data_IF_687515659383
#
_entry.id   IF_687515659383
#
_cell.length_a   1.000
_cell.length_b   1.000
_cell.length_c   1.000
_cell.angle_alpha   90.00
_cell.angle_beta   90.00
_cell.angle_gamma   90.00
#
_symmetry.space_group_name_H-M   'P 1'
#
loop_
_entity.id
_entity.type
_entity.pdbx_description
1 polymer ?
#
# COMPACT_ATOMS: atom_id res chain seq x y z
N UNK A 1 60.95 -58.85 20.60
CA UNK A 1 61.25 -58.13 19.20
C UNK A 1 60.10 -57.08 19.27
N UNK A 2 60.17 -55.96 20.10
CA UNK A 2 60.59 -54.85 19.66
C UNK A 2 60.67 -53.84 17.98
N UNK A 3 59.34 -52.76 18.45
CA UNK A 3 59.82 -51.62 17.44
C UNK A 3 58.61 -51.75 16.34
N UNK A 4 57.75 -50.81 16.10
CA UNK A 4 57.75 -49.35 15.75
C UNK A 4 56.83 -48.26 16.08
N UNK A 5 56.25 -47.33 16.95
CA UNK A 5 55.43 -46.72 16.70
C UNK A 5 55.56 -45.55 15.81
N UNK A 6 54.29 -45.26 14.95
CA UNK A 6 54.29 -43.81 14.56
C UNK A 6 52.71 -43.07 14.57
N UNK A 7 53.19 -42.17 15.35
CA UNK A 7 52.53 -41.21 15.90
C UNK A 7 52.06 -40.32 14.72
N UNK A 8 51.02 -39.94 13.76
CA UNK A 8 50.50 -39.13 13.33
C UNK A 8 50.43 -38.02 13.87
N UNK A 9 51.04 -36.62 13.71
CA UNK A 9 50.13 -35.70 14.53
C UNK A 9 48.96 -34.80 13.67
N UNK A 10 47.69 -34.69 14.37
CA UNK A 10 46.96 -33.96 13.04
C UNK A 10 46.89 -32.52 13.72
N UNK A 11 47.24 -31.67 12.92
CA UNK A 11 47.43 -30.36 13.01
C UNK A 11 45.62 -29.36 12.41
N UNK A 12 44.74 -29.39 13.78
CA UNK A 12 43.47 -28.75 13.60
C UNK A 12 44.04 -27.36 13.74
N UNK A 13 43.61 -26.95 12.40
CA UNK A 13 43.57 -25.58 11.78
C UNK A 13 42.47 -24.69 12.28
N UNK A 14 42.27 -23.75 13.20
CA UNK A 14 41.13 -22.93 13.73
C UNK A 14 40.83 -22.30 12.55
N UNK A 15 39.70 -22.49 11.95
CA UNK A 15 38.90 -21.04 11.26
C UNK A 15 38.77 -20.35 12.11
N UNK A 16 38.87 -19.26 12.15
CA UNK A 16 38.79 -17.90 12.28
C UNK A 16 37.65 -17.81 11.26
N UNK A 17 36.27 -17.74 11.57
CA UNK A 17 35.32 -17.11 11.21
C UNK A 17 35.42 -15.72 11.21
N UNK A 18 35.55 -15.29 10.62
CA UNK A 18 35.18 -13.06 10.17
C UNK A 18 33.83 -13.53 10.10
N UNK A 19 32.56 -12.95 11.34
CA UNK A 19 31.32 -12.77 10.22
C UNK A 19 31.45 -11.51 9.27
N UNK A 20 30.88 -12.07 7.74
CA UNK A 20 30.46 -10.28 6.77
C UNK A 20 29.90 -9.61 8.18
N UNK A 21 30.33 -8.44 8.96
CA UNK A 21 29.50 -7.33 9.14
C UNK A 21 28.63 -6.80 7.98
N UNK A 22 27.07 -7.82 7.89
CA UNK A 22 25.95 -7.06 7.23
C UNK A 22 25.99 -5.33 7.16
N UNK A 23 26.22 -4.87 6.40
CA UNK A 23 25.95 -3.51 6.05
C UNK A 23 24.10 -3.45 6.13
N UNK A 24 23.95 -2.93 6.94
CA UNK A 24 22.67 -2.64 7.30
C UNK A 24 22.45 -1.43 6.29
N UNK A 25 22.13 -1.87 5.19
CA UNK A 25 21.77 -0.74 4.14
C UNK A 25 20.77 -0.35 4.76
N UNK A 26 20.83 0.75 5.38
CA UNK A 26 19.30 2.19 5.56
C UNK A 26 18.96 2.20 4.50
N UNK A 27 18.05 0.91 3.99
CA UNK A 27 16.88 1.38 3.20
C UNK A 27 16.30 3.10 3.88
N UNK A 28 16.72 4.16 2.84
CA UNK A 28 15.68 4.63 3.18
C UNK A 28 14.38 4.37 2.38
N UNK A 29 13.79 3.82 2.97
CA UNK A 29 12.36 3.21 2.69
C UNK A 29 11.90 4.46 2.67
N UNK A 30 11.24 5.41 1.56
CA UNK A 30 10.37 6.53 1.31
C UNK A 30 9.48 6.33 2.21
N UNK A 31 9.38 6.43 3.53
CA UNK A 31 8.14 6.18 4.26
C UNK A 31 7.16 6.99 3.98
N UNK A 32 6.20 5.84 3.40
CA UNK A 32 5.08 5.95 2.70
C UNK A 32 4.20 6.47 3.69
N UNK A 33 3.86 8.59 3.36
CA UNK A 33 3.77 9.40 4.60
C UNK A 33 2.15 8.58 4.78
N UNK A 34 2.17 7.85 5.83
CA UNK A 34 0.63 6.94 5.78
C UNK A 34 -0.32 7.82 6.40
N UNK A 35 -1.31 7.60 5.44
CA UNK A 35 -2.35 8.59 5.15
C UNK A 35 -3.07 8.54 6.30
N UNK A 36 -3.29 7.86 7.38
CA UNK A 36 -3.64 8.25 9.05
C UNK A 36 -3.07 9.13 10.00
N UNK A 37 -1.45 9.54 9.39
CA UNK A 37 -0.76 9.98 10.51
C UNK A 37 -1.01 12.02 9.79
N UNK A 38 -1.91 11.93 8.37
CA UNK A 38 -1.80 13.21 7.46
C UNK A 38 -3.55 13.23 7.86
N UNK A 39 -4.45 13.05 7.47
CA UNK A 39 -5.76 12.84 7.66
C UNK A 39 -6.61 12.46 8.55
N UNK A 40 -7.11 12.50 8.58
CA UNK A 40 -8.60 12.64 9.34
C UNK A 40 -9.11 11.19 9.37
N UNK A 41 -8.85 9.91 9.66
CA UNK A 41 -9.55 8.51 9.30
C UNK A 41 -11.23 8.26 9.08
N UNK A 42 -11.67 9.52 10.07
CA UNK A 42 -13.36 9.48 10.24
C UNK A 42 -13.94 10.42 9.55
N UNK A 43 -13.45 11.10 8.44
CA UNK A 43 -13.51 12.26 7.93
C UNK A 43 -13.20 11.55 6.66
N UNK A 44 -13.16 10.24 5.73
CA UNK A 44 -13.77 9.84 3.93
C UNK A 44 -14.97 9.83 4.34
N UNK A 45 -15.14 10.39 2.94
CA UNK A 45 -16.47 10.15 2.13
C UNK A 45 -16.25 9.66 0.67
N UNK A 46 -16.84 9.44 -0.42
CA UNK A 46 -17.16 9.03 -1.70
C UNK A 46 -18.34 9.88 -2.02
N UNK A 47 -18.52 11.22 -2.47
CA UNK A 47 -19.20 11.99 -2.86
C UNK A 47 -19.85 11.74 -4.88
N UNK A 48 -20.68 11.70 -5.23
CA UNK A 48 -21.04 11.89 -6.43
C UNK A 48 -20.86 10.47 -7.46
N UNK A 49 -20.60 9.61 -6.19
CA UNK A 49 -20.60 8.04 -6.86
C UNK A 49 -18.58 8.05 -7.02
N UNK A 50 -17.69 9.10 -7.84
CA UNK A 50 -16.84 9.54 -7.68
C UNK A 50 -15.61 9.84 -7.25
N UNK A 51 -16.00 10.83 -6.42
CA UNK A 51 -15.30 12.00 -5.81
C UNK A 51 -15.02 11.27 -4.03
N UNK A 52 -13.70 10.47 -4.25
CA UNK A 52 -12.88 10.84 -2.31
C UNK A 52 -12.75 12.11 -1.69
N UNK A 53 -13.40 12.66 -0.96
CA UNK A 53 -13.14 13.23 0.01
C UNK A 53 -12.73 13.26 1.03
N UNK A 54 -11.81 14.03 2.37
CA UNK A 54 -11.26 13.79 3.54
C UNK A 54 -10.81 15.13 4.08
N UNK A 55 -10.06 15.16 5.16
CA UNK A 55 -9.20 16.40 5.66
C UNK A 55 -7.93 15.78 6.13
N UNK A 56 -6.97 16.75 5.23
CA UNK A 56 -5.96 16.85 5.74
C UNK A 56 -4.49 17.65 6.21
N UNK A 57 -4.20 17.36 6.72
CA UNK A 57 -2.98 18.64 7.47
C UNK A 57 -1.55 18.67 6.82
N UNK A 58 -1.50 19.62 6.38
CA UNK A 58 -0.34 20.25 5.73
C UNK A 58 0.44 20.64 6.45
N UNK A 59 1.69 21.21 6.00
CA UNK A 59 3.15 20.90 6.18
C UNK A 59 3.29 22.37 7.23
N UNK A 60 2.39 23.08 7.15
CA UNK A 60 2.12 24.40 8.03
C UNK A 60 1.19 24.23 9.44
N UNK A 61 0.95 22.86 9.05
CA UNK A 61 0.23 22.31 10.60
C UNK A 61 -1.76 22.97 10.54
N UNK A 62 -2.03 23.47 9.04
CA UNK A 62 -3.15 24.18 8.41
C UNK A 62 -4.36 22.51 8.55
N UNK A 63 -5.23 22.54 8.71
CA UNK A 63 -6.12 21.29 8.15
C UNK A 63 -6.84 21.99 6.79
N UNK A 64 -6.76 20.31 5.77
CA UNK A 64 -7.52 21.15 4.53
C UNK A 64 -8.28 19.96 4.28
N UNK A 65 -9.62 20.80 3.61
CA UNK A 65 -10.51 19.80 3.24
C UNK A 65 -9.86 19.19 1.88
N UNK A 66 -9.78 18.57 1.01
CA UNK A 66 -9.37 17.42 -0.28
C UNK A 66 -10.47 16.75 -0.78
N UNK A 67 -10.21 16.91 -2.22
CA UNK A 67 -10.94 15.66 -2.79
C UNK A 67 -9.85 15.41 -4.21
N UNK A 68 -10.25 13.92 -4.30
CA UNK A 68 -9.52 13.29 -5.92
C UNK A 68 -11.04 12.34 -6.56
N UNK A 69 -10.71 12.49 -7.67
CA UNK A 69 -11.65 11.31 -8.14
C UNK A 69 -11.06 10.30 -8.49
N UNK A 70 -12.02 9.24 -7.89
CA UNK A 70 -11.35 8.05 -8.26
C UNK A 70 -11.42 7.38 -9.66
N UNK A 71 -11.77 8.01 -10.43
CA UNK A 71 -11.42 7.21 -12.14
C UNK A 71 -10.26 7.96 -12.18
N UNK A 72 -9.75 8.60 -12.09
CA UNK A 72 -8.57 8.86 -12.12
C UNK A 72 -7.42 8.09 -11.28
N UNK A 73 -8.06 7.00 -10.83
CA UNK A 73 -7.07 6.34 -9.44
C UNK A 73 -7.31 5.02 -9.91
N UNK A 74 -8.22 4.56 -9.92
CA UNK A 74 -8.81 3.34 -9.94
C UNK A 74 -9.28 2.41 -11.15
N UNK A 75 -9.03 1.37 -11.57
CA UNK A 75 -9.45 0.33 -12.34
C UNK A 75 -10.39 -0.56 -11.85
N UNK A 76 -11.08 -1.35 -12.78
CA UNK A 76 -11.65 -2.37 -12.79
C UNK A 76 -10.83 -3.53 -13.20
N UNK A 77 -9.95 -4.73 -12.69
CA UNK A 77 -9.32 -5.95 -13.34
C UNK A 77 -10.11 -6.80 -13.10
N UNK A 78 -11.51 -7.44 -13.80
CA UNK A 78 -12.34 -8.87 -13.77
C UNK A 78 -12.90 -8.62 -12.29
N UNK A 79 -13.84 -7.29 -11.99
CA UNK A 79 -14.43 -7.93 -10.77
C UNK A 79 -13.86 -7.05 -9.77
N UNK A 80 -12.47 -7.00 -9.85
CA UNK A 80 -11.59 -6.08 -8.85
C UNK A 80 -11.11 -4.67 -8.78
N UNK A 81 -11.14 -4.07 -7.88
CA UNK A 81 -10.83 -2.74 -7.81
C UNK A 81 -9.39 -2.57 -7.66
N UNK A 82 -8.47 -1.79 -8.23
CA UNK A 82 -7.21 -1.96 -8.29
C UNK A 82 -6.87 -0.56 -8.79
N UNK A 83 -5.50 -0.26 -8.20
CA UNK A 83 -4.95 0.75 -8.69
C UNK A 83 -4.31 0.76 -10.19
N UNK A 84 -5.07 1.62 -10.57
CA UNK A 84 -4.96 2.18 -12.24
C UNK A 84 -4.86 3.48 -12.89
N UNK A 85 -3.78 4.37 -12.93
CA UNK A 85 -4.27 6.06 -13.35
C UNK A 85 -4.96 5.80 -14.49
N UNK A 86 -5.88 6.80 -14.42
CA UNK A 86 -7.75 6.39 -15.31
C UNK A 86 -8.01 5.63 -15.89
N UNK A 87 -7.71 4.95 -14.72
CA UNK A 87 -8.70 3.16 -15.22
C UNK A 87 -10.48 3.48 -15.30
N UNK A 88 -10.70 4.43 -15.00
CA UNK A 88 -12.34 4.89 -15.09
C UNK A 88 -13.00 3.76 -14.51
N UNK A 89 -13.00 2.80 -13.00
CA UNK A 89 -13.07 2.32 -12.46
C UNK A 89 -15.11 2.35 -12.55
N UNK A 90 -15.40 3.37 -12.75
CA UNK A 90 -17.12 3.70 -12.49
C UNK A 90 -17.54 3.16 -13.66
N UNK A 91 -17.34 3.22 -15.21
CA UNK A 91 -17.65 1.90 -15.75
C UNK A 91 -17.94 0.80 -15.97
N UNK A 92 -17.83 0.39 -14.70
CA UNK A 92 -17.82 -1.18 -14.70
C UNK A 92 -18.46 -1.35 -12.98
N UNK A 93 -18.57 -0.64 -12.10
CA UNK A 93 -18.54 -0.76 -10.69
C UNK A 93 -19.76 0.42 -10.18
N UNK A 94 -20.14 0.00 -9.17
CA UNK A 94 -21.19 0.63 -8.79
C UNK A 94 -20.71 1.60 -7.91
N UNK A 95 -21.38 2.79 -8.58
CA UNK A 95 -21.30 4.20 -7.99
C UNK A 95 -22.58 4.93 -7.63
N UNK A 96 -23.67 4.58 -7.62
CA UNK A 96 -24.84 4.69 -6.95
C UNK A 96 -24.62 5.52 -5.68
N UNK A 97 -25.53 6.26 -5.40
CA UNK A 97 -25.65 6.91 -3.68
C UNK A 97 -25.44 5.79 -3.14
N UNK A 98 -24.19 5.59 -1.67
CA UNK A 98 -24.64 4.78 -0.73
C UNK A 98 -23.57 3.16 -1.33
N UNK A 99 -23.18 3.15 -2.57
CA UNK A 99 -22.74 2.07 -3.03
C UNK A 99 -21.05 1.66 -2.63
N UNK A 100 -20.34 2.68 -2.01
CA UNK A 100 -19.21 2.98 -1.33
C UNK A 100 -19.50 2.71 0.29
N UNK A 101 -18.72 1.83 1.31
CA UNK A 101 -19.02 1.56 2.22
C UNK A 101 -17.09 1.74 2.47
N UNK A 102 -16.62 2.31 4.12
CA UNK A 102 -15.04 1.85 4.51
C UNK A 102 -15.20 0.97 5.45
N UNK A 103 -14.47 -0.20 5.32
CA UNK A 103 -14.16 -1.66 6.04
C UNK A 103 -13.26 -1.03 7.19
N UNK A 104 -12.92 -0.66 7.41
CA UNK A 104 -11.16 -0.01 7.98
C UNK A 104 -10.84 1.54 8.04
N UNK A 105 -11.72 2.43 7.87
CA UNK A 105 -11.50 3.72 7.58
C UNK A 105 -10.65 3.85 6.82
N UNK A 106 -10.00 3.46 5.90
CA UNK A 106 -8.80 3.87 5.12
C UNK A 106 -9.08 2.72 4.09
N UNK A 107 -10.14 1.76 4.28
CA UNK A 107 -10.20 0.50 3.30
C UNK A 107 -11.93 1.20 2.46
N UNK A 108 -11.29 1.40 1.51
CA UNK A 108 -12.88 1.63 0.29
C UNK A 108 -13.06 0.14 -0.32
N UNK A 109 -14.88 0.20 -0.12
CA UNK A 109 -15.52 -0.88 -0.90
C UNK A 109 -16.23 -0.52 -1.43
N UNK A 110 -16.75 -1.34 -2.93
CA UNK A 110 -17.96 -1.11 -3.43
C UNK A 110 -17.80 -2.50 -4.05
N UNK A 111 -19.06 -2.87 -4.92
CA UNK A 111 -19.13 -3.76 -5.89
C UNK A 111 -18.93 -3.62 -7.40
N UNK A 112 -17.84 -4.28 -8.18
CA UNK A 112 -17.44 -4.47 -9.52
C UNK A 112 -17.77 -5.59 -10.22
N UNK A 113 -18.51 -5.36 -11.60
CA UNK A 113 -18.78 -6.37 -12.61
C UNK A 113 -17.04 -6.81 -13.20
N UNK A 114 -17.55 -8.22 -13.07
CA UNK A 114 -16.42 -8.78 -14.02
C UNK A 114 -16.83 -9.32 -15.45
N UNK A 115 -15.54 -9.78 -16.04
CA UNK A 115 -16.04 -10.08 -17.50
C UNK A 115 -16.65 -11.23 -18.02
N UNK A 116 -17.17 -11.65 -17.07
CA UNK A 116 -18.76 -12.86 -17.11
C UNK A 116 -19.65 -12.30 -16.80
N UNK A 117 -20.01 -11.00 -16.35
CA UNK A 117 -20.99 -10.25 -16.27
C UNK A 117 -21.48 -10.25 -14.22
N UNK A 118 -20.54 -11.10 -13.64
CA UNK A 118 -20.75 -11.45 -11.88
C UNK A 118 -20.79 -10.19 -11.45
N UNK A 119 -20.96 -9.85 -10.58
CA UNK A 119 -20.61 -8.82 -9.49
C UNK A 119 -20.27 -9.09 -8.19
N UNK A 120 -19.34 -8.78 -7.83
CA UNK A 120 -18.67 -9.39 -6.46
C UNK A 120 -17.68 -8.06 -5.42
N UNK A 121 -18.22 -8.05 -4.43
CA UNK A 121 -17.76 -6.88 -3.76
C UNK A 121 -16.42 -6.79 -3.13
N UNK A 122 -15.77 -5.73 -3.48
CA UNK A 122 -13.96 -5.51 -3.90
C UNK A 122 -13.59 -4.51 -2.91
N UNK A 123 -12.73 -4.82 -2.12
CA UNK A 123 -11.33 -3.61 -1.61
C UNK A 123 -10.59 -2.89 -2.11
N UNK A 124 -10.25 -1.94 -1.94
CA UNK A 124 -8.78 -1.23 -1.76
C UNK A 124 -8.95 -0.15 -0.52
N UNK A 125 -7.21 0.09 -0.19
CA UNK A 125 -6.49 0.80 0.67
C UNK A 125 -6.37 2.14 0.19
N UNK A 126 -7.13 3.20 0.45
CA UNK A 126 -6.41 4.10 0.15
C UNK A 126 -4.99 4.41 -0.08
N UNK A 127 -4.13 3.97 0.84
CA UNK A 127 -2.69 3.63 0.80
C UNK A 127 -2.09 3.31 -0.36
N UNK A 128 -3.06 2.24 -0.84
CA UNK A 128 -2.61 1.63 -2.19
C UNK A 128 -2.51 2.53 -3.17
N UNK A 129 -3.40 3.51 -3.48
CA UNK A 129 -4.12 4.03 -4.88
C UNK A 129 -3.51 5.72 -4.57
N UNK A 130 -3.56 6.06 -3.80
CA UNK A 130 -3.27 7.58 -3.42
C UNK A 130 -2.34 8.24 -2.47
N UNK A 131 -2.04 9.52 -2.27
CA UNK A 131 -0.92 10.11 -1.69
C UNK A 131 -1.22 10.70 -0.89
N UNK A 132 -0.49 11.82 0.02
CA UNK A 132 -0.67 13.14 0.42
C UNK A 132 0.56 13.23 0.73
N UNK A 133 0.81 14.89 0.19
CA UNK A 133 1.80 16.13 0.04
C UNK A 133 1.38 17.48 0.21
N UNK A 134 2.24 17.87 0.91
CA UNK A 134 1.79 19.00 1.81
C UNK A 134 0.16 19.36 2.07
N UNK A 135 -0.14 18.32 2.67
CA UNK A 135 -1.90 18.48 3.03
C UNK A 135 -2.62 18.08 1.61
N UNK A 136 -2.34 18.10 0.48
CA UNK A 136 -2.80 18.11 -0.69
C UNK A 136 -2.89 16.11 -1.40
N UNK A 137 -4.19 16.11 -1.61
CA UNK A 137 -4.56 14.98 -1.68
C UNK A 137 -4.29 14.22 -3.15
N UNK A 138 -3.67 13.19 -3.54
CA UNK A 138 -2.99 13.15 -4.94
C UNK A 138 -3.81 11.22 -5.23
N UNK A 139 -3.78 10.94 -7.20
CA UNK A 139 -3.29 9.39 -6.86
C UNK A 139 -2.01 9.36 -7.18
N UNK A 140 -1.72 8.26 -6.75
CA UNK A 140 -0.45 7.49 -7.12
C UNK A 140 -0.09 7.46 -8.49
N UNK A 141 0.91 7.57 -9.10
CA UNK A 141 1.83 7.57 -10.23
C UNK A 141 3.23 6.68 -10.82
#
# INVERSE_FOLDING_TARGET
MIATYATLLTITVALVGASPMALTQGEIAQDKRQMYKFCDDDAWKVEHGTILSGTCRADDGLIRPESIDLNQCLGNANGKLVHLPGGGYANSCDTSPGAHHFSSGTTVCTYCTAGDGSSSETCIAIDDFASVNDGRLTCRG
#
